data_IF_379477398993
#
_entry.id   IF_379477398993
#
_cell.length_a   1.000
_cell.length_b   1.000
_cell.length_c   1.000
_cell.angle_alpha   90.00
_cell.angle_beta   90.00
_cell.angle_gamma   90.00
#
_symmetry.space_group_name_H-M   'P 1'
#
loop_
_entity.id
_entity.type
_entity.pdbx_description
1 polymer ?
#
# COMPACT_ATOMS: atom_id res chain seq x y z
N UNK A 1 -13.12 67.82 -7.27
CA UNK A 1 -13.53 68.42 -5.99
C UNK A 1 -12.85 67.94 -4.88
N UNK A 2 -11.30 68.04 -4.82
CA UNK A 2 -10.89 69.24 -3.88
C UNK A 2 -11.49 68.95 -2.67
N UNK A 3 -10.75 69.06 -1.02
CA UNK A 3 -9.31 69.75 -0.62
C UNK A 3 -8.18 68.95 -0.10
N UNK A 4 -7.28 68.73 0.36
CA UNK A 4 -6.01 69.84 0.56
C UNK A 4 -5.99 70.16 1.96
N UNK A 5 -4.97 70.17 2.33
CA UNK A 5 -4.26 71.33 3.62
C UNK A 5 -3.68 70.64 4.52
N UNK A 6 -2.61 70.03 4.90
CA UNK A 6 -1.23 71.36 4.51
C UNK A 6 -0.53 71.38 6.56
N UNK A 7 0.24 70.86 6.73
CA UNK A 7 1.38 71.95 7.65
C UNK A 7 1.45 72.20 8.60
N UNK A 8 2.28 71.70 9.59
CA UNK A 8 3.47 73.37 9.61
C UNK A 8 4.23 72.67 11.42
N UNK A 9 5.57 72.00 10.95
CA UNK A 9 6.98 72.96 11.82
C UNK A 9 7.13 73.09 13.00
N UNK A 10 8.14 72.32 13.42
CA UNK A 10 9.02 72.57 14.63
C UNK A 10 9.32 73.76 14.58
N UNK A 11 10.11 74.44 16.21
CA UNK A 11 11.16 74.15 16.04
C UNK A 11 11.64 74.30 17.66
N UNK A 12 12.92 73.36 18.24
CA UNK A 12 14.29 73.93 18.84
C UNK A 12 14.08 74.27 20.59
N UNK A 13 14.90 73.53 21.15
CA UNK A 13 15.81 74.07 22.37
C UNK A 13 16.51 73.45 22.49
N UNK A 14 17.84 73.78 22.52
CA UNK A 14 19.43 73.57 22.64
C UNK A 14 19.20 73.17 24.45
N UNK A 15 19.67 72.82 25.62
CA UNK A 15 21.03 72.96 26.55
C UNK A 15 21.89 71.60 26.98
N UNK A 16 23.47 71.82 26.85
CA UNK A 16 24.23 71.22 27.16
C UNK A 16 24.69 71.44 28.53
N UNK A 17 25.39 70.13 29.20
CA UNK A 17 26.35 70.28 29.87
C UNK A 17 26.89 69.45 30.24
N UNK A 18 28.36 68.87 30.31
CA UNK A 18 28.99 68.14 30.83
C UNK A 18 29.30 67.57 31.47
N UNK A 19 30.12 66.53 32.06
CA UNK A 19 31.22 66.30 32.67
C UNK A 19 30.67 64.71 33.68
N UNK A 20 31.22 63.95 33.60
CA UNK A 20 32.79 63.32 34.15
C UNK A 20 32.39 61.83 34.02
N UNK A 21 34.35 61.30 33.68
CA UNK A 21 34.50 60.07 33.04
C UNK A 21 35.21 59.62 34.75
N UNK A 22 34.39 58.05 34.54
CA UNK A 22 35.07 57.27 35.59
C UNK A 22 35.15 55.61 34.83
N UNK A 23 36.69 55.62 34.20
CA UNK A 23 36.83 53.93 33.43
C UNK A 23 36.87 53.12 34.90
N UNK A 24 36.30 52.42 34.48
CA UNK A 24 36.22 51.08 35.19
C UNK A 24 35.97 50.21 34.52
N UNK A 25 37.31 49.73 34.58
CA UNK A 25 37.40 48.19 33.79
C UNK A 25 37.00 46.87 34.07
N UNK A 26 36.06 46.26 33.93
CA UNK A 26 35.46 45.10 34.04
C UNK A 26 35.95 44.38 32.56
N UNK A 27 37.23 43.24 33.17
CA UNK A 27 37.16 43.16 31.75
C UNK A 27 35.84 41.58 31.57
N UNK A 28 35.06 41.58 30.89
CA UNK A 28 34.43 41.12 29.93
C UNK A 28 34.74 39.45 29.20
N UNK A 29 35.10 38.32 30.04
CA UNK A 29 35.95 37.30 29.33
C UNK A 29 34.56 36.99 28.20
N UNK A 30 34.27 36.83 26.77
CA UNK A 30 33.23 36.68 25.93
C UNK A 30 33.85 35.34 25.86
N UNK A 31 33.01 34.61 26.54
CA UNK A 31 32.96 33.18 26.15
C UNK A 31 32.38 33.30 25.31
N UNK A 32 32.51 32.87 23.32
CA UNK A 32 31.68 32.66 22.49
C UNK A 32 31.58 31.44 22.65
N UNK A 33 30.69 30.27 23.21
CA UNK A 33 29.75 29.57 22.94
C UNK A 33 29.36 29.62 21.62
N UNK A 34 30.18 28.30 20.80
CA UNK A 34 29.98 28.30 19.66
C UNK A 34 28.57 27.57 19.83
N UNK A 35 27.13 27.96 19.39
CA UNK A 35 26.64 27.73 20.14
C UNK A 35 26.17 26.73 18.33
N UNK A 36 26.34 25.06 18.32
CA UNK A 36 25.89 24.04 17.72
C UNK A 36 24.76 24.67 16.94
N UNK A 37 25.20 24.73 15.72
CA UNK A 37 23.54 25.22 14.53
C UNK A 37 22.68 23.99 14.63
N UNK A 38 21.83 24.09 15.32
CA UNK A 38 21.02 22.81 14.64
C UNK A 38 20.43 22.99 13.98
N UNK A 39 21.27 21.61 13.11
CA UNK A 39 20.43 21.31 11.91
C UNK A 39 19.32 20.99 11.82
N UNK A 40 18.48 21.72 10.54
CA UNK A 40 17.04 21.70 10.55
C UNK A 40 17.07 20.19 10.63
N UNK A 41 15.75 19.46 11.15
CA UNK A 41 15.20 18.09 10.88
C UNK A 41 15.18 17.69 10.10
N UNK A 42 14.62 18.22 9.07
CA UNK A 42 14.23 17.79 7.23
C UNK A 42 15.90 17.23 6.85
N UNK A 43 16.85 18.13 7.19
CA UNK A 43 18.47 17.97 6.74
C UNK A 43 18.86 17.02 7.46
N UNK A 44 18.90 17.13 8.86
CA UNK A 44 19.26 15.72 9.49
C UNK A 44 18.72 14.49 8.98
N UNK A 45 17.53 14.21 8.81
CA UNK A 45 16.83 13.38 8.46
C UNK A 45 17.41 12.54 7.19
N UNK A 46 16.91 13.49 5.83
CA UNK A 46 17.67 13.45 4.74
C UNK A 46 19.23 13.24 4.54
N UNK A 47 20.00 13.63 5.55
CA UNK A 47 21.92 13.06 5.56
C UNK A 47 21.63 11.32 5.86
N UNK A 48 20.55 11.21 7.61
CA UNK A 48 20.52 9.63 7.88
C UNK A 48 20.32 8.81 6.96
N UNK A 49 19.45 9.52 5.90
CA UNK A 49 18.75 8.20 4.96
C UNK A 49 19.69 8.23 3.76
N UNK A 50 20.50 9.05 3.30
CA UNK A 50 21.56 8.94 2.68
C UNK A 50 23.05 8.23 3.08
N UNK A 51 22.72 7.81 4.46
CA UNK A 51 23.71 6.81 4.93
C UNK A 51 23.52 5.71 4.75
N UNK A 52 22.38 5.12 4.56
CA UNK A 52 21.79 3.49 4.14
C UNK A 52 21.70 3.34 3.25
N UNK A 53 21.88 4.21 1.89
CA UNK A 53 20.98 4.10 0.38
C UNK A 53 21.73 2.73 0.51
N UNK A 54 23.12 2.77 0.36
CA UNK A 54 23.91 1.40 -0.26
C UNK A 54 23.74 0.06 0.33
N UNK A 55 23.11 0.09 1.81
CA UNK A 55 22.49 -1.15 2.41
C UNK A 55 21.43 -1.47 2.20
N UNK A 56 20.52 -0.48 2.06
CA UNK A 56 18.67 -0.74 1.58
C UNK A 56 19.00 -1.22 0.07
N UNK A 57 19.96 -0.72 -0.99
CA UNK A 57 19.92 -1.71 -2.42
C UNK A 57 20.38 -2.89 -2.18
N UNK A 58 21.80 -3.50 -1.83
CA UNK A 58 22.36 -4.46 -0.75
C UNK A 58 21.41 -5.55 -0.40
N UNK A 59 20.25 -4.90 0.43
CA UNK A 59 19.37 -5.75 0.96
C UNK A 59 17.98 -6.25 -0.03
N UNK A 60 17.50 -5.41 -1.09
CA UNK A 60 16.56 -5.46 -1.58
C UNK A 60 17.22 -6.43 -2.81
N UNK A 61 18.62 -6.32 -3.09
CA UNK A 61 19.34 -7.40 -3.98
C UNK A 61 19.75 -8.83 -3.78
N UNK A 62 19.89 -8.84 -1.84
CA UNK A 62 19.96 -10.31 -1.75
C UNK A 62 18.52 -10.36 -1.14
N UNK A 63 17.64 -10.25 -1.07
CA UNK A 63 16.38 -10.84 -1.07
C UNK A 63 15.46 -11.11 -2.40
N UNK A 64 15.73 -10.18 -3.41
CA UNK A 64 15.90 -10.22 -5.19
C UNK A 64 15.74 -12.25 -5.49
N UNK A 65 17.55 -12.08 -5.28
CA UNK A 65 18.47 -13.22 -5.32
C UNK A 65 17.82 -14.35 -5.01
N UNK A 66 17.04 -14.23 -3.84
CA UNK A 66 16.52 -15.55 -2.74
C UNK A 66 15.02 -14.91 -2.42
N UNK A 67 14.30 -15.02 -3.29
CA UNK A 67 12.96 -14.61 -3.33
C UNK A 67 11.93 -16.36 -2.42
N UNK A 68 11.02 -15.87 -1.90
CA UNK A 68 9.88 -16.88 -1.50
C UNK A 68 8.74 -16.34 -1.38
N UNK A 69 7.80 -17.47 -1.85
CA UNK A 69 6.45 -17.70 -1.80
C UNK A 69 5.60 -17.17 -0.39
N UNK A 70 4.70 -16.59 -0.75
CA UNK A 70 3.40 -16.36 0.31
C UNK A 70 3.48 -17.64 1.72
N UNK A 71 3.37 -17.44 2.82
CA UNK A 71 3.68 -18.22 3.71
C UNK A 71 5.04 -19.16 3.82
N UNK A 72 5.72 -18.92 2.90
CA UNK A 72 7.08 -19.54 2.93
C UNK A 72 8.20 -18.44 3.10
N UNK A 73 8.10 -17.32 3.57
CA UNK A 73 9.49 -15.96 3.86
C UNK A 73 9.74 -16.27 4.62
N UNK A 74 10.40 -17.25 5.32
CA UNK A 74 11.68 -17.85 6.35
C UNK A 74 12.48 -17.36 6.07
N UNK A 75 13.80 -17.31 5.27
CA UNK A 75 14.56 -16.28 5.33
C UNK A 75 14.65 -15.40 5.60
N UNK A 76 13.57 -14.49 4.50
CA UNK A 76 13.11 -12.96 4.57
C UNK A 76 13.07 -12.43 6.04
N UNK A 77 12.23 -13.40 6.77
CA UNK A 77 11.50 -12.83 8.04
C UNK A 77 12.65 -12.90 8.87
N UNK A 78 13.47 -14.08 8.86
CA UNK A 78 14.91 -14.30 9.69
C UNK A 78 15.93 -13.52 9.43
N UNK A 79 15.95 -13.33 8.33
CA UNK A 79 17.00 -11.85 8.19
C UNK A 79 16.71 -10.38 8.48
N UNK A 80 15.05 -10.50 8.41
CA UNK A 80 14.55 -9.26 8.78
C UNK A 80 14.78 -8.81 10.81
N UNK A 81 14.15 -10.09 11.01
CA UNK A 81 14.53 -10.05 12.74
C UNK A 81 16.00 -10.21 13.33
N UNK A 82 16.80 -11.00 12.34
CA UNK A 82 18.16 -10.42 12.90
C UNK A 82 18.59 -8.63 12.53
N UNK A 83 18.21 -8.24 11.94
CA UNK A 83 18.51 -6.88 11.49
C UNK A 83 18.22 -5.95 12.28
N UNK A 84 16.60 -5.94 13.06
CA UNK A 84 15.54 -5.56 14.26
C UNK A 84 16.52 -5.69 15.64
N UNK A 85 16.78 -7.05 15.65
CA UNK A 85 17.37 -7.18 17.05
C UNK A 85 18.90 -6.58 16.86
N UNK A 86 19.69 -6.25 15.65
CA UNK A 86 21.29 -5.91 15.78
C UNK A 86 20.81 -4.41 15.63
N UNK A 87 19.75 -3.58 15.67
CA UNK A 87 19.79 -2.56 15.81
C UNK A 87 19.43 -2.07 17.29
N UNK A 88 18.73 -3.12 18.07
CA UNK A 88 18.52 -2.64 19.45
C UNK A 88 17.34 -2.41 19.48
N UNK A 89 16.07 -3.15 18.92
CA UNK A 89 14.37 -2.57 18.95
C UNK A 89 14.38 -3.33 20.34
N UNK A 90 13.42 -2.58 20.78
CA UNK A 90 12.93 -3.27 22.03
C UNK A 90 12.30 -4.42 22.27
N UNK A 91 11.62 -4.94 21.39
CA UNK A 91 10.92 -6.15 21.08
C UNK A 91 10.82 -6.30 19.58
N UNK A 92 11.02 -7.68 19.89
CA UNK A 92 10.87 -8.69 18.35
C UNK A 92 10.39 -9.65 17.99
N UNK A 93 8.95 -10.07 17.36
CA UNK A 93 7.89 -10.56 17.73
C UNK A 93 8.30 -11.49 16.14
N UNK A 94 8.63 -12.77 15.84
CA UNK A 94 8.42 -13.69 14.85
C UNK A 94 7.41 -14.50 14.66
N UNK A 95 6.78 -15.02 13.56
CA UNK A 95 6.22 -15.90 13.10
C UNK A 95 4.47 -15.80 13.29
N UNK A 96 4.03 -14.62 13.21
CA UNK A 96 2.70 -13.72 12.88
C UNK A 96 2.36 -14.51 11.94
N UNK A 97 0.97 -14.84 11.59
CA UNK A 97 0.82 -15.13 10.33
C UNK A 97 1.84 -16.06 9.58
N UNK A 98 2.36 -17.35 10.21
CA UNK A 98 3.39 -18.03 9.59
C UNK A 98 4.86 -17.10 10.16
N UNK A 99 5.34 -16.14 8.86
CA UNK A 99 6.72 -15.81 9.13
C UNK A 99 6.34 -14.34 9.04
N UNK A 100 5.59 -13.59 9.28
CA UNK A 100 5.45 -12.59 10.00
C UNK A 100 6.22 -11.99 10.66
N UNK A 101 7.09 -10.45 11.12
CA UNK A 101 7.55 -9.54 11.87
C UNK A 101 7.16 -8.58 12.22
N UNK A 102 7.10 -8.34 13.51
CA UNK A 102 6.80 -6.97 13.72
C UNK A 102 7.69 -6.52 14.98
N UNK A 103 8.78 -5.74 14.96
CA UNK A 103 9.51 -4.92 15.91
C UNK A 103 9.47 -3.39 16.26
N UNK A 104 9.71 -3.31 17.94
CA UNK A 104 8.78 -2.27 18.51
C UNK A 104 10.33 -1.34 18.48
N UNK A 105 9.92 0.01 18.36
CA UNK A 105 11.40 0.73 18.78
C UNK A 105 10.16 1.98 19.58
N UNK A 106 10.76 2.05 21.06
CA UNK A 106 10.25 3.25 22.40
C UNK A 106 11.42 4.37 21.96
N UNK A 107 11.00 5.35 21.27
CA UNK A 107 11.46 6.43 21.36
C UNK A 107 11.46 7.22 22.89
N UNK A 108 12.26 7.91 22.56
CA UNK A 108 13.16 8.38 23.98
C UNK A 108 12.40 9.35 24.56
N UNK A 109 10.91 9.75 23.86
CA UNK A 109 9.93 10.99 24.94
C UNK A 109 9.07 9.98 24.76
N UNK A 110 7.78 10.31 25.81
CA UNK A 110 6.45 10.15 25.74
C UNK A 110 6.11 10.46 24.11
N UNK A 111 5.07 10.09 23.81
CA UNK A 111 4.27 10.34 22.74
C UNK A 111 2.81 8.83 21.95
N UNK A 112 2.47 9.01 21.07
CA UNK A 112 1.80 8.20 20.05
C UNK A 112 2.56 7.27 19.43
N UNK A 113 1.67 5.77 19.00
CA UNK A 113 1.90 4.94 18.60
C UNK A 113 1.93 5.09 17.39
N UNK A 114 2.86 4.91 15.73
CA UNK A 114 2.56 4.45 15.06
C UNK A 114 3.23 3.38 14.20
N UNK A 115 2.61 2.92 13.37
CA UNK A 115 2.76 1.91 12.41
C UNK A 115 3.43 1.91 10.95
N UNK A 116 4.37 1.03 10.76
CA UNK A 116 4.71 1.07 9.36
C UNK A 116 4.98 0.06 8.78
N UNK A 117 4.02 -0.58 7.58
CA UNK A 117 4.46 -1.73 7.19
C UNK A 117 5.05 -1.95 5.68
N UNK A 118 5.78 -3.05 6.11
CA UNK A 118 5.93 -3.98 3.83
C UNK A 118 5.93 -5.13 3.95
N UNK A 119 4.85 -5.40 2.70
CA UNK A 119 5.04 -6.88 2.76
C UNK A 119 6.38 -7.83 2.36
N UNK A 120 6.53 -8.94 2.22
CA UNK A 120 7.53 -9.71 2.17
C UNK A 120 7.88 -10.39 1.26
N UNK A 121 6.88 -11.20 0.59
CA UNK A 121 6.32 -12.73 -0.01
C UNK A 121 6.99 -12.04 -1.99
N UNK A 122 7.07 -13.24 -2.31
CA UNK A 122 7.23 -13.57 -3.68
C UNK A 122 6.18 -14.30 -4.77
N UNK A 123 6.52 -13.99 -6.08
CA UNK A 123 5.44 -14.46 -6.67
C UNK A 123 6.20 -15.56 -7.80
N UNK A 124 5.17 -16.71 -8.14
CA UNK A 124 5.53 -17.29 -9.22
C UNK A 124 5.78 -17.18 -10.79
N UNK A 125 6.90 -16.57 -10.78
CA UNK A 125 7.20 -15.67 -12.05
C UNK A 125 8.47 -16.01 -12.53
N UNK A 126 8.74 -16.43 -13.84
CA UNK A 126 10.09 -16.81 -14.08
C UNK A 126 10.91 -14.99 -14.67
N UNK A 127 11.99 -15.79 -13.95
CA UNK A 127 12.59 -13.99 -14.22
C UNK A 127 13.39 -14.15 -14.98
N UNK A 128 13.70 -12.99 -16.27
CA UNK A 128 14.68 -13.23 -17.19
C UNK A 128 15.86 -13.26 -17.21
N UNK A 129 16.98 -13.78 -17.57
CA UNK A 129 18.09 -13.43 -16.90
C UNK A 129 19.18 -12.57 -17.49
N UNK A 130 19.98 -11.61 -16.81
CA UNK A 130 20.32 -10.01 -17.15
C UNK A 130 20.61 -9.23 -16.58
N UNK A 131 19.94 -9.86 -15.27
CA UNK A 131 19.93 -8.79 -13.47
C UNK A 131 21.68 -9.67 -13.13
N UNK A 132 22.66 -9.34 -12.25
CA UNK A 132 23.84 -10.11 -11.79
C UNK A 132 23.09 -10.50 -10.15
N UNK A 133 22.11 -9.79 -9.83
CA UNK A 133 21.15 -10.79 -8.99
C UNK A 133 19.92 -11.62 -8.99
N UNK A 134 19.53 -11.91 -10.93
CA UNK A 134 18.53 -12.11 -10.75
C UNK A 134 18.27 -13.68 -10.15
N UNK A 135 17.14 -13.96 -10.06
CA UNK A 135 16.42 -14.98 -8.92
C UNK A 135 16.12 -16.16 -10.10
N UNK A 136 17.40 -17.26 -9.75
CA UNK A 136 17.40 -19.14 -10.14
C UNK A 136 15.96 -19.49 -9.29
N UNK A 137 15.45 -18.90 -8.07
CA UNK A 137 14.53 -20.36 -7.32
C UNK A 137 13.65 -20.56 -7.87
N UNK A 138 13.61 -21.76 -7.70
CA UNK A 138 12.31 -22.56 -7.57
C UNK A 138 11.68 -23.06 -6.38
N UNK A 139 10.68 -23.41 -6.33
CA UNK A 139 9.41 -23.81 -5.23
C UNK A 139 8.26 -24.45 -5.83
N UNK A 140 7.77 -25.23 -4.74
CA UNK A 140 6.74 -25.87 -4.83
C UNK A 140 5.60 -25.17 -4.81
N UNK A 141 4.34 -25.05 -5.97
CA UNK A 141 3.07 -23.53 -5.60
C UNK A 141 2.18 -24.67 -5.71
N UNK A 142 1.12 -24.88 -5.38
CA UNK A 142 -0.14 -25.77 -5.68
C UNK A 142 0.39 -27.13 -5.90
N UNK A 143 1.50 -27.63 -5.83
CA UNK A 143 1.31 -29.23 -6.33
C UNK A 143 2.62 -28.82 -7.62
N UNK A 144 2.84 -27.65 -7.99
CA UNK A 144 3.67 -27.53 -9.00
C UNK A 144 5.18 -26.96 -8.91
N UNK A 145 6.00 -27.67 -9.53
CA UNK A 145 7.36 -27.05 -9.69
C UNK A 145 7.56 -25.76 -10.42
N UNK A 146 7.58 -24.09 -9.78
CA UNK A 146 7.66 -23.02 -10.32
C UNK A 146 8.76 -21.98 -9.96
N UNK A 147 8.92 -21.34 -11.24
CA UNK A 147 10.22 -20.00 -10.68
C UNK A 147 9.55 -19.06 -10.18
N UNK A 148 10.82 -18.63 -8.90
CA UNK A 148 9.71 -17.60 -8.10
C UNK A 148 10.90 -16.32 -8.75
N UNK A 149 10.24 -15.11 -8.33
CA UNK A 149 10.95 -13.92 -8.40
C UNK A 149 10.21 -12.71 -8.02
N UNK A 150 10.79 -11.88 -7.59
CA UNK A 150 9.68 -10.52 -6.63
C UNK A 150 9.67 -9.81 -7.41
N UNK A 151 8.38 -10.30 -8.50
CA UNK A 151 8.05 -9.69 -9.92
C UNK A 151 6.68 -8.44 -9.24
N UNK A 152 6.49 -8.48 -7.86
CA UNK A 152 5.64 -7.07 -7.66
C UNK A 152 6.57 -5.94 -7.04
N UNK A 153 7.62 -6.51 -6.07
CA UNK A 153 8.80 -5.03 -5.74
C UNK A 153 9.15 -5.61 -3.89
N UNK A 154 8.16 -6.56 -3.58
CA UNK A 154 8.26 -6.49 -1.78
C UNK A 154 9.79 -6.36 -1.22
N UNK A 155 10.96 -7.22 -2.19
CA UNK A 155 12.20 -7.10 -2.00
C UNK A 155 12.48 -5.74 -1.54
N UNK A 156 11.94 -4.70 -2.15
CA UNK A 156 11.92 -3.27 -2.18
C UNK A 156 11.47 -2.63 -1.01
N UNK A 157 10.06 -2.91 -0.74
CA UNK A 157 9.09 -2.68 0.31
C UNK A 157 9.94 -2.95 1.81
N UNK A 158 10.30 -4.71 1.57
CA UNK A 158 11.01 -5.06 2.82
C UNK A 158 12.31 -4.31 3.09
N UNK A 159 13.16 -4.01 1.95
CA UNK A 159 14.30 -2.94 2.27
C UNK A 159 14.35 -2.02 2.65
N UNK A 160 13.55 -1.20 2.14
CA UNK A 160 13.00 0.05 2.69
C UNK A 160 12.85 0.26 3.97
N UNK A 161 11.88 -0.51 4.43
CA UNK A 161 11.69 -0.41 5.85
C UNK A 161 12.59 -0.86 7.03
N UNK A 162 13.22 -1.90 6.43
CA UNK A 162 15.09 -2.10 7.39
C UNK A 162 15.75 -0.35 7.47
N UNK A 163 15.92 -0.03 6.30
CA UNK A 163 16.07 1.00 6.19
C UNK A 163 15.91 2.13 6.84
N UNK A 164 14.41 2.51 7.38
CA UNK A 164 13.84 3.16 7.69
C UNK A 164 14.15 2.78 9.38
N UNK A 165 13.88 1.63 9.80
CA UNK A 165 14.45 0.88 11.28
C UNK A 165 15.68 1.29 11.62
N UNK A 166 16.67 1.36 10.61
CA UNK A 166 18.37 2.14 11.32
C UNK A 166 17.99 3.23 11.29
N UNK A 167 17.29 4.36 10.01
CA UNK A 167 17.47 5.42 10.20
C UNK A 167 16.85 6.09 11.68
N UNK A 168 15.65 5.28 11.86
CA UNK A 168 14.62 5.83 12.85
C UNK A 168 15.26 5.34 14.53
N UNK A 169 15.96 4.41 14.44
CA UNK A 169 17.10 3.73 15.74
C UNK A 169 17.80 4.43 16.09
N UNK A 170 18.83 4.95 15.08
CA UNK A 170 20.14 5.97 15.31
C UNK A 170 19.82 7.14 15.35
N UNK A 171 18.10 7.80 15.77
CA UNK A 171 17.64 9.09 15.95
C UNK A 171 16.82 8.96 17.06
N UNK A 172 16.56 7.26 17.59
CA UNK A 172 15.58 7.27 18.85
C UNK A 172 15.73 8.12 19.56
N UNK A 173 16.58 8.96 20.76
CA UNK A 173 16.66 9.73 22.03
C UNK A 173 15.60 11.02 21.48
N UNK A 174 15.34 11.54 19.86
CA UNK A 174 14.35 12.68 20.14
C UNK A 174 13.20 12.06 19.00
N UNK A 175 12.73 10.72 18.85
CA UNK A 175 11.86 10.32 18.82
C UNK A 175 10.61 10.44 19.47
N UNK A 176 9.49 11.17 19.82
CA UNK A 176 8.19 10.93 20.42
C UNK A 176 7.52 9.83 20.32
N UNK A 177 6.98 8.88 21.49
CA UNK A 177 6.19 7.67 21.28
C UNK A 177 7.23 6.41 20.46
N UNK A 178 6.22 6.00 19.70
CA UNK A 178 6.70 4.57 19.38
C UNK A 178 6.35 4.40 18.34
N UNK A 179 7.53 3.51 17.15
CA UNK A 179 7.17 3.14 16.47
C UNK A 179 7.15 1.66 16.17
N UNK A 180 6.23 1.04 15.35
CA UNK A 180 5.74 -0.03 14.95
C UNK A 180 6.39 -0.93 13.76
N UNK A 181 7.25 -1.37 13.21
CA UNK A 181 7.87 -2.15 12.33
C UNK A 181 6.85 -3.09 11.73
N UNK A 182 6.23 -3.23 11.07
CA UNK A 182 5.01 -5.02 10.63
C UNK A 182 6.10 -4.99 9.13
N UNK A 183 6.42 -6.10 9.17
CA UNK A 183 6.63 -7.09 7.87
C UNK A 183 5.68 -8.15 7.89
N UNK A 184 5.26 -7.77 6.88
CA UNK A 184 3.73 -8.88 6.63
C UNK A 184 4.50 -10.27 5.12
N UNK A 185 4.11 -11.28 5.77
CA UNK A 185 3.58 -12.34 4.76
C UNK A 185 2.43 -12.22 4.03
N UNK A 186 2.87 -13.24 2.51
CA UNK A 186 1.55 -13.46 1.81
C UNK A 186 0.48 -12.30 1.75
N UNK A 187 0.67 -11.52 1.10
CA UNK A 187 0.03 -10.13 0.39
C UNK A 187 -0.97 -10.97 -0.68
N UNK A 188 -0.29 -11.13 -1.75
CA UNK A 188 -0.63 -11.52 -2.70
C UNK A 188 -1.32 -13.10 -2.86
N UNK A 189 -1.14 -13.53 -1.49
CA UNK A 189 -2.41 -14.78 -0.89
C UNK A 189 -1.86 -15.71 -1.25
N UNK A 190 -2.31 -16.71 -0.06
CA UNK A 190 -2.11 -17.36 0.68
C UNK A 190 -2.06 -18.91 -0.44
N UNK A 191 -1.85 -19.83 -0.07
CA UNK A 191 -1.65 -21.29 -1.24
C UNK A 191 -2.53 -21.79 -0.94
N UNK A 192 -3.33 -22.68 -2.26
CA UNK A 192 -4.66 -22.96 -1.70
C UNK A 192 -5.11 -24.22 -0.56
N UNK A 193 -5.95 -23.97 -0.04
CA UNK A 193 -6.47 -24.37 1.66
C UNK A 193 -5.47 -23.82 2.79
N UNK A 194 -4.29 -23.10 2.58
CA UNK A 194 -4.08 -22.02 3.70
C UNK A 194 -4.41 -20.86 3.45
N UNK A 195 -4.31 -19.88 5.26
CA UNK A 195 -4.65 -18.68 5.15
C UNK A 195 -3.67 -17.79 5.21
N UNK A 196 -3.33 -16.28 5.11
CA UNK A 196 -2.20 -15.48 5.27
C UNK A 196 -2.62 -14.33 5.06
N UNK A 197 -1.57 -13.45 4.87
CA UNK A 197 -1.76 -12.05 4.53
C UNK A 197 -2.47 -11.19 6.07
N UNK A 198 -2.20 -9.89 5.83
CA UNK A 198 -2.77 -8.87 6.51
C UNK A 198 -4.06 -9.28 7.53
N UNK A 199 -5.11 -10.13 6.58
CA UNK A 199 -6.14 -10.34 7.72
C UNK A 199 -5.58 -11.76 8.75
N UNK A 200 -4.36 -12.15 8.81
CA UNK A 200 -4.24 -13.36 9.77
C UNK A 200 -3.83 -12.84 10.52
N UNK A 201 -2.68 -12.08 10.02
CA UNK A 201 -1.76 -10.85 11.29
C UNK A 201 -2.71 -10.75 12.52
N UNK A 202 -4.23 -9.80 11.85
CA UNK A 202 -4.77 -9.07 12.31
C UNK A 202 -5.98 -10.12 13.59
N UNK A 203 -5.89 -11.64 12.70
CA UNK A 203 -6.94 -12.18 13.77
C UNK A 203 -5.95 -12.84 14.68
N UNK A 204 -4.86 -13.17 14.60
CA UNK A 204 -3.76 -13.35 15.75
C UNK A 204 -2.90 -11.97 16.67
N UNK A 205 -3.61 -10.89 16.23
CA UNK A 205 -3.72 -9.93 17.20
C UNK A 205 -2.26 -8.97 17.04
N UNK A 206 -2.02 -8.79 15.82
CA UNK A 206 -0.60 -7.75 15.47
C UNK A 206 -0.75 -6.67 15.79
N UNK A 207 -1.86 -5.74 15.81
CA UNK A 207 -1.85 -4.12 16.59
C UNK A 207 -2.09 -4.70 18.13
N UNK A 208 -1.87 -5.33 18.70
CA UNK A 208 -2.06 -5.55 20.36
C UNK A 208 -0.47 -5.60 20.49
N UNK A 209 0.24 -6.34 19.70
CA UNK A 209 1.44 -6.89 19.70
C UNK A 209 2.28 -5.41 19.14
N UNK A 210 1.96 -5.14 17.98
CA UNK A 210 2.62 -3.23 17.69
C UNK A 210 1.94 -2.15 18.85
N UNK A 211 1.57 -2.53 20.32
CA UNK A 211 0.97 -1.87 20.92
C UNK A 211 -0.41 -0.75 20.60
N UNK A 212 -0.72 -0.59 19.71
CA UNK A 212 -1.92 -0.47 19.45
C UNK A 212 -1.89 0.60 18.67
N UNK A 213 -1.32 1.13 17.33
CA UNK A 213 -1.29 1.97 16.59
C UNK A 213 -2.29 3.25 16.39
N UNK A 214 -2.04 4.09 16.57
CA UNK A 214 -3.19 4.96 16.46
C UNK A 214 -3.56 5.45 14.75
N UNK A 215 -2.40 5.36 13.44
CA UNK A 215 -1.88 5.29 12.16
C UNK A 215 -1.48 4.07 11.96
N UNK A 216 -1.19 4.05 10.84
CA UNK A 216 -0.19 2.91 10.02
C UNK A 216 -0.17 3.66 8.25
N UNK A 217 1.19 3.70 7.77
CA UNK A 217 1.67 4.00 6.61
C UNK A 217 2.01 2.84 5.72
N UNK A 218 2.13 2.52 4.67
CA UNK A 218 2.04 1.80 3.93
C UNK A 218 2.59 2.43 2.51
N UNK A 219 3.79 1.69 1.93
CA UNK A 219 4.39 2.38 0.51
C UNK A 219 4.46 1.17 -0.32
N UNK A 220 3.96 1.22 -1.63
CA UNK A 220 4.10 0.51 -3.01
C UNK A 220 4.85 0.90 -4.23
N UNK A 221 5.67 0.25 -4.43
CA UNK A 221 6.60 0.85 -5.58
C UNK A 221 5.77 0.50 -6.99
N UNK A 222 5.78 1.49 -8.15
CA UNK A 222 4.78 1.44 -9.41
C UNK A 222 5.53 1.80 -10.14
N UNK A 223 5.00 0.91 -11.52
CA UNK A 223 5.80 1.92 -12.27
C UNK A 223 4.81 3.10 -13.16
N UNK A 224 5.67 4.13 -12.81
CA UNK A 224 5.47 5.56 -12.75
C UNK A 224 6.51 6.39 -13.23
N UNK A 225 6.18 7.50 -12.97
CA UNK A 225 7.88 7.93 -13.13
C UNK A 225 9.05 8.12 -11.90
N UNK A 226 10.27 7.82 -12.18
CA UNK A 226 11.39 7.57 -10.79
C UNK A 226 11.01 8.59 -9.98
N UNK A 227 10.92 8.16 -8.49
CA UNK A 227 10.93 8.99 -7.32
C UNK A 227 9.69 9.97 -7.82
N UNK A 228 8.77 9.80 -8.18
CA UNK A 228 7.42 10.49 -7.44
C UNK A 228 6.72 9.66 -6.38
N UNK A 229 6.01 10.55 -5.68
CA UNK A 229 5.66 9.56 -4.22
C UNK A 229 3.84 10.00 -5.28
N UNK A 230 3.10 8.62 -5.31
CA UNK A 230 1.76 9.12 -5.78
C UNK A 230 0.75 9.02 -4.40
N UNK A 231 0.00 9.71 -3.88
CA UNK A 231 -1.80 8.96 -3.10
C UNK A 231 -2.59 9.58 -3.76
N UNK A 232 -4.23 9.28 -2.96
CA UNK A 232 -5.28 9.32 -3.12
C UNK A 232 -5.64 9.27 -2.00
N UNK A 233 -6.57 10.55 -1.48
CA UNK A 233 -7.92 10.62 -0.42
C UNK A 233 -8.67 9.33 -0.89
N UNK A 234 -9.37 8.59 0.60
CA UNK A 234 -10.68 7.50 -0.08
C UNK A 234 -9.68 6.41 -0.81
N UNK A 235 -11.02 5.65 -1.28
CA UNK A 235 -10.49 4.44 -2.75
C UNK A 235 -9.41 5.21 -3.05
N UNK A 236 -7.75 4.55 -2.45
CA UNK A 236 -6.66 4.18 -3.84
C UNK A 236 -7.06 3.00 -4.45
N UNK A 237 -7.01 1.90 -3.81
CA UNK A 237 -6.96 0.40 -4.66
C UNK A 237 -8.33 0.14 -4.67
N UNK A 238 -8.58 -1.20 -5.83
CA UNK A 238 -10.26 -1.53 -5.35
C UNK A 238 -10.26 -2.46 -4.83
N UNK A 239 -11.23 -3.08 -4.22
CA UNK A 239 -11.89 -4.14 -3.34
C UNK A 239 -11.56 -5.14 -4.79
N UNK A 240 -11.34 -6.57 -4.27
CA UNK A 240 -11.66 -7.94 -4.63
C UNK A 240 -12.31 -8.74 -4.38
N UNK A 241 -12.99 -9.59 -5.06
CA UNK A 241 -14.61 -10.20 -5.50
C UNK A 241 -14.19 -11.37 -6.42
N UNK A 242 -14.25 -13.00 -5.56
CA UNK A 242 -14.67 -13.54 -6.82
C UNK A 242 -16.08 -14.01 -6.79
N UNK A 243 -16.09 -13.86 -7.75
CA UNK A 243 -18.14 -13.99 -7.90
C UNK A 243 -18.08 -15.85 -9.13
N UNK A 244 -18.60 -16.59 -8.36
CA UNK A 244 -19.11 -18.03 -9.45
C UNK A 244 -20.65 -17.95 -9.07
N UNK A 245 -21.06 -18.39 -10.25
CA UNK A 245 -22.34 -18.27 -10.60
C UNK A 245 -22.44 -19.88 -11.16
N UNK A 246 -23.65 -21.02 -10.98
CA UNK A 246 -23.85 -22.24 -11.09
C UNK A 246 -25.10 -22.14 -11.63
N UNK A 247 -25.82 -21.85 -12.92
CA UNK A 247 -27.00 -21.84 -13.52
C UNK A 247 -27.22 -23.61 -13.85
N UNK A 248 -28.66 -23.93 -13.06
CA UNK A 248 -29.06 -25.25 -13.00
C UNK A 248 -30.10 -25.36 -14.00
N UNK A 249 -30.56 -25.93 -14.80
CA UNK A 249 -31.32 -26.53 -15.83
C UNK A 249 -31.76 -27.99 -15.36
N UNK A 250 -32.07 -28.32 -16.57
CA UNK A 250 -32.67 -30.01 -16.87
C UNK A 250 -32.07 -29.95 -18.55
N UNK A 251 -31.13 -31.27 -18.38
CA UNK A 251 -30.53 -31.80 -19.74
C UNK A 251 -31.91 -32.71 -20.23
N UNK A 252 -31.40 -31.76 -21.93
CA UNK A 252 -32.68 -33.08 -22.86
C UNK A 252 -32.16 -32.76 -24.20
N UNK A 253 -32.49 -33.36 -25.18
CA UNK A 253 -31.63 -33.35 -26.41
C UNK A 253 -31.75 -31.99 -26.94
N UNK A 254 -30.78 -31.92 -27.96
CA UNK A 254 -30.38 -30.51 -28.33
C UNK A 254 -31.66 -29.94 -29.37
N UNK A 255 -32.33 -31.12 -29.88
CA UNK A 255 -33.25 -30.46 -30.94
C UNK A 255 -34.38 -30.87 -30.48
N UNK A 256 -34.73 -30.79 -29.42
CA UNK A 256 -36.12 -30.73 -28.50
C UNK A 256 -35.93 -29.67 -26.72
N UNK A 257 -35.76 -29.02 -27.14
CA UNK A 257 -35.37 -27.86 -25.71
C UNK A 257 -36.50 -27.59 -25.22
N UNK A 258 -37.76 -27.67 -25.60
CA UNK A 258 -38.72 -27.95 -24.61
C UNK A 258 -39.28 -28.61 -23.41
N UNK A 259 -38.28 -30.16 -23.69
CA UNK A 259 -38.68 -31.05 -22.74
C UNK A 259 -37.66 -31.12 -21.56
N UNK A 260 -36.51 -29.88 -22.02
CA UNK A 260 -35.47 -29.39 -21.02
C UNK A 260 -35.91 -28.06 -20.25
N UNK A 261 -34.62 -27.29 -19.40
CA UNK A 261 -34.46 -26.31 -19.20
C UNK A 261 -33.14 -26.26 -19.73
N UNK A 262 -32.61 -24.94 -20.61
CA UNK A 262 -31.22 -24.69 -21.37
C UNK A 262 -30.44 -24.03 -20.25
N UNK A 263 -29.91 -24.12 -19.50
CA UNK A 263 -29.05 -23.34 -19.02
C UNK A 263 -27.36 -22.67 -19.56
N UNK A 264 -27.98 -22.95 -20.90
CA UNK A 264 -26.35 -22.37 -21.81
C UNK A 264 -27.41 -20.89 -21.79
N UNK A 265 -28.51 -20.98 -22.60
CA UNK A 265 -28.96 -19.65 -22.69
C UNK A 265 -29.60 -18.76 -21.27
N UNK A 266 -29.55 -19.42 -20.25
CA UNK A 266 -30.06 -18.57 -19.42
C UNK A 266 -28.44 -18.13 -18.87
N UNK A 267 -27.47 -18.74 -18.74
CA UNK A 267 -26.31 -18.08 -18.05
C UNK A 267 -25.86 -17.42 -19.44
N UNK A 268 -25.98 -17.03 -20.91
CA UNK A 268 -25.72 -15.93 -21.57
C UNK A 268 -26.46 -14.88 -21.72
N UNK A 269 -28.09 -15.09 -21.01
CA UNK A 269 -29.21 -13.97 -20.51
C UNK A 269 -28.27 -13.19 -19.39
N UNK A 270 -27.99 -13.98 -18.06
CA UNK A 270 -27.41 -13.42 -16.89
C UNK A 270 -26.19 -12.63 -17.32
N UNK A 271 -25.05 -12.92 -18.13
CA UNK A 271 -23.76 -12.62 -18.39
C UNK A 271 -24.27 -11.23 -19.21
N UNK A 272 -25.21 -11.02 -19.80
CA UNK A 272 -25.19 -10.24 -20.63
C UNK A 272 -26.16 -8.81 -19.23
N UNK A 273 -26.60 -9.11 -18.50
CA UNK A 273 -27.87 -8.61 -17.57
C UNK A 273 -27.13 -7.97 -16.34
N UNK A 274 -26.07 -8.72 -16.14
CA UNK A 274 -24.68 -8.32 -15.46
C UNK A 274 -24.26 -7.02 -15.91
N UNK A 275 -23.69 -7.08 -17.32
CA UNK A 275 -23.10 -5.69 -17.56
C UNK A 275 -23.78 -4.80 -17.59
N UNK A 276 -25.36 -4.76 -16.59
CA UNK A 276 -26.05 -3.42 -17.15
C UNK A 276 -25.88 -3.05 -15.28
N UNK A 277 -25.52 -3.74 -14.61
CA UNK A 277 -25.49 -2.91 -13.29
C UNK A 277 -24.31 -1.98 -13.16
N UNK A 278 -22.95 -2.16 -13.68
CA UNK A 278 -22.37 -0.98 -13.36
C UNK A 278 -22.22 0.43 -14.18
N UNK A 279 -23.28 -0.22 -15.22
CA UNK A 279 -23.60 1.10 -16.50
C UNK A 279 -24.76 1.77 -16.30
N UNK A 280 -26.05 1.31 -15.49
CA UNK A 280 -27.11 1.54 -15.68
C UNK A 280 -27.77 2.01 -13.95
N UNK A 281 -27.22 0.94 -12.64
CA UNK A 281 -27.74 0.85 -12.04
C UNK A 281 -27.11 1.32 -10.84
N UNK A 282 -25.82 1.18 -10.73
CA UNK A 282 -24.71 1.57 -9.58
C UNK A 282 -24.19 3.62 -10.39
N UNK A 283 -24.40 4.17 -9.25
CA UNK A 283 -23.79 5.64 -9.09
C UNK A 283 -22.34 5.78 -9.90
N UNK A 284 -22.43 5.51 -10.93
CA UNK A 284 -20.76 6.17 -11.31
C UNK A 284 -19.91 7.37 -11.20
N UNK A 285 -20.88 8.11 -10.31
CA UNK A 285 -19.92 9.21 -10.43
C UNK A 285 -19.55 9.39 -9.09
N UNK A 286 -19.86 8.19 -7.88
CA UNK A 286 -18.65 8.07 -6.57
C UNK A 286 -18.39 6.65 -6.63
N UNK A 287 -18.30 5.87 -7.74
CA UNK A 287 -17.19 4.72 -7.93
C UNK A 287 -17.58 3.97 -9.06
N UNK A 288 -16.27 4.14 -9.56
CA UNK A 288 -16.30 3.17 -10.63
C UNK A 288 -16.66 1.75 -10.15
N UNK A 289 -17.42 0.61 -10.93
CA UNK A 289 -17.43 -0.66 -10.51
C UNK A 289 -17.01 -1.32 -11.99
N UNK A 290 -16.64 -2.77 -11.82
CA UNK A 290 -16.01 -3.63 -12.97
C UNK A 290 -16.57 -4.83 -12.50
N UNK A 291 -17.12 -5.58 -12.82
CA UNK A 291 -18.25 -7.17 -13.35
C UNK A 291 -17.35 -7.71 -14.53
N UNK A 292 -16.77 -8.69 -14.67
CA UNK A 292 -16.13 -9.42 -15.30
C UNK A 292 -16.14 -11.48 -14.97
N UNK A 293 -17.04 -11.56 -16.13
CA UNK A 293 -16.96 -13.14 -16.61
C UNK A 293 -15.63 -13.38 -16.73
N UNK A 294 -14.95 -14.02 -16.26
CA UNK A 294 -13.54 -14.81 -17.65
C UNK A 294 -13.64 -16.15 -17.65
N UNK A 295 -14.52 -16.77 -17.29
CA UNK A 295 -14.51 -18.55 -17.58
C UNK A 295 -16.07 -18.60 -17.46
N UNK A 296 -16.61 -19.50 -18.66
CA UNK A 296 -17.94 -20.33 -18.91
C UNK A 296 -17.83 -22.00 -18.79
N UNK A 297 -18.03 -22.63 -18.20
CA UNK A 297 -18.30 -23.85 -18.83
C UNK A 297 -19.61 -24.28 -18.48
N UNK A 298 -19.92 -25.67 -19.48
CA UNK A 298 -21.00 -26.52 -19.66
C UNK A 298 -20.83 -26.91 -20.96
N UNK A 299 -21.63 -28.05 -20.96
CA UNK A 299 -21.68 -29.15 -21.59
C UNK A 299 -20.79 -30.24 -22.19
N UNK A 300 -20.57 -31.07 -23.02
CA UNK A 300 -19.82 -31.97 -23.86
C UNK A 300 -20.55 -32.29 -24.71
N UNK A 301 -21.76 -32.28 -25.02
CA UNK A 301 -21.81 -32.66 -26.81
C UNK A 301 -22.32 -31.58 -27.15
N UNK A 302 -22.51 -31.34 -28.96
CA UNK A 302 -23.30 -30.50 -29.65
C UNK A 302 -24.84 -30.48 -29.37
N UNK A 303 -25.12 -32.05 -29.16
CA UNK A 303 -26.80 -31.65 -29.63
C UNK A 303 -27.66 -32.40 -28.16
N UNK A 304 -26.55 -32.11 -27.19
CA UNK A 304 -27.07 -32.34 -25.27
C UNK A 304 -27.48 -30.44 -25.20
N UNK A 305 -28.56 -30.58 -24.27
CA UNK A 305 -28.43 -29.16 -23.42
C UNK A 305 -27.93 -30.14 -22.08
N UNK A 306 -27.04 -29.07 -21.73
CA UNK A 306 -26.55 -29.84 -20.18
C UNK A 306 -27.88 -29.59 -19.08
N UNK A 307 -27.47 -30.24 -18.18
CA UNK A 307 -28.14 -29.95 -16.66
C UNK A 307 -27.21 -28.67 -15.95
N UNK A 308 -26.40 -28.21 -16.02
CA UNK A 308 -25.39 -26.83 -15.61
C UNK A 308 -24.95 -26.37 -16.21
N UNK A 309 -24.21 -25.17 -16.35
CA UNK A 309 -23.55 -24.20 -16.51
C UNK A 309 -22.80 -23.37 -15.21
N UNK A 310 -21.10 -23.48 -15.66
CA UNK A 310 -20.61 -22.75 -14.39
C UNK A 310 -20.08 -21.75 -14.67
N UNK A 311 -19.96 -20.26 -14.04
CA UNK A 311 -19.65 -19.37 -14.36
C UNK A 311 -18.16 -18.69 -13.62
N UNK A 312 -17.04 -18.24 -13.90
CA UNK A 312 -15.97 -17.72 -12.79
C UNK A 312 -15.88 -16.46 -13.02
N UNK A 313 -15.93 -15.38 -11.97
CA UNK A 313 -15.68 -14.15 -12.58
C UNK A 313 -14.84 -13.05 -11.19
N UNK A 314 -14.88 -11.89 -11.61
CA UNK A 314 -13.99 -10.55 -10.53
C UNK A 314 -15.44 -9.79 -10.35
N UNK A 315 -15.28 -9.25 -9.14
CA UNK A 315 -15.45 -7.55 -9.03
C UNK A 315 -14.64 -6.90 -8.46
N UNK A 316 -14.89 -5.74 -9.09
CA UNK A 316 -13.51 -4.86 -8.42
C UNK A 316 -14.68 -3.27 -8.08
N UNK A 317 -14.78 -2.84 -6.79
CA UNK A 317 -15.26 -1.56 -6.57
C UNK A 317 -14.26 -0.82 -5.77
N UNK A 318 -14.62 0.43 -5.25
CA UNK A 318 -13.63 1.77 -5.04
C UNK A 318 -14.24 2.20 -3.48
N UNK A 319 -15.33 1.83 -3.20
CA UNK A 319 -16.60 2.35 -1.88
C UNK A 319 -17.14 1.05 -1.19
N UNK A 320 -17.30 0.69 -0.45
CA UNK A 320 -17.80 -0.63 0.11
C UNK A 320 -19.17 -0.50 0.49
N UNK A 321 -19.99 1.05 0.23
CA UNK A 321 -21.12 0.83 -0.11
C UNK A 321 -21.90 0.20 -1.16
N UNK A 322 -21.11 1.04 -2.47
CA UNK A 322 -20.70 0.53 -4.02
C UNK A 322 -20.87 -0.92 -4.00
N UNK A 323 -20.04 -1.73 -3.51
CA UNK A 323 -19.83 -2.78 -3.29
C UNK A 323 -20.78 -3.55 -3.22
N UNK A 324 -21.18 -3.87 -1.98
CA UNK A 324 -22.47 -4.36 -1.14
C UNK A 324 -23.60 -3.76 -1.70
N UNK A 325 -24.39 -2.96 -2.68
CA UNK A 325 -25.44 -2.61 -3.92
C UNK A 325 -25.17 -3.43 -4.68
N UNK A 326 -23.84 -3.58 -5.19
CA UNK A 326 -23.04 -4.60 -6.75
C UNK A 326 -23.57 -5.93 -5.92
N UNK A 327 -23.33 -6.59 -5.20
CA UNK A 327 -23.10 -7.96 -4.80
C UNK A 327 -24.89 -8.15 -4.50
N UNK A 328 -25.64 -7.93 -3.76
CA UNK A 328 -26.91 -7.40 -3.66
C UNK A 328 -27.57 -7.50 -5.63
N UNK A 329 -27.72 -6.77 -5.98
CA UNK A 329 -28.16 -6.46 -7.84
C UNK A 329 -27.24 -7.80 -8.53
N UNK A 330 -26.37 -8.40 -8.79
CA UNK A 330 -25.75 -9.35 -9.00
C UNK A 330 -26.76 -11.12 -8.82
N UNK A 331 -27.03 -11.18 -7.53
CA UNK A 331 -27.72 -12.15 -6.57
C UNK A 331 -29.04 -11.77 -7.41
N UNK A 332 -29.41 -11.20 -7.49
CA UNK A 332 -31.36 -10.75 -7.49
C UNK A 332 -31.09 -10.87 -9.26
N UNK A 333 -29.82 -10.47 -9.98
CA UNK A 333 -30.16 -10.40 -11.32
C UNK A 333 -30.27 -11.59 -11.99
N UNK A 334 -29.55 -12.76 -11.63
CA UNK A 334 -29.01 -13.70 -11.50
C UNK A 334 -30.06 -14.71 -11.49
N UNK A 335 -30.79 -14.74 -10.33
CA UNK A 335 -31.89 -15.63 -9.57
C UNK A 335 -32.94 -15.01 -10.32
N UNK A 336 -33.24 -13.87 -10.34
CA UNK A 336 -34.11 -13.76 -11.56
C UNK A 336 -34.52 -13.94 -12.40
N UNK A 337 -33.54 -14.04 -13.60
CA UNK A 337 -33.46 -14.34 -14.56
C UNK A 337 -33.76 -15.99 -14.93
N UNK A 338 -32.81 -17.01 -13.79
CA UNK A 338 -33.11 -18.27 -13.80
C UNK A 338 -34.47 -18.48 -13.59
N UNK A 339 -34.90 -17.68 -12.51
CA UNK A 339 -36.40 -18.39 -12.17
C UNK A 339 -37.22 -17.98 -13.05
N UNK A 340 -37.36 -17.18 -13.95
CA UNK A 340 -38.19 -16.80 -15.24
C UNK A 340 -37.79 -17.51 -16.60
N UNK A 341 -36.58 -18.74 -16.54
CA UNK A 341 -36.52 -19.51 -17.34
C UNK A 341 -37.31 -21.01 -16.46
N UNK A 342 -37.59 -21.14 -15.51
CA UNK A 342 -37.53 -22.41 -14.38
C UNK A 342 -36.23 -22.85 -14.52
N UNK A 343 -35.46 -22.43 -14.06
CA UNK A 343 -34.13 -22.43 -14.16
C UNK A 343 -33.70 -22.20 -12.76
N UNK A 344 -32.52 -22.43 -11.85
CA UNK A 344 -31.84 -21.94 -10.81
C UNK A 344 -30.90 -21.41 -10.99
N UNK A 345 -30.19 -19.81 -10.42
CA UNK A 345 -29.01 -19.79 -10.13
C UNK A 345 -28.26 -19.70 -8.86
N UNK A 346 -27.45 -20.57 -8.32
CA UNK A 346 -26.49 -19.81 -7.13
C UNK A 346 -25.55 -19.40 -7.20
N UNK A 347 -25.11 -17.86 -6.71
CA UNK A 347 -24.70 -16.89 -6.83
C UNK A 347 -23.83 -17.19 -5.38
N UNK A 348 -22.22 -17.15 -5.34
CA UNK A 348 -21.50 -17.27 -4.54
C UNK A 348 -20.37 -15.89 -4.68
N UNK A 349 -20.21 -15.44 -3.66
CA UNK A 349 -19.22 -13.79 -3.62
C UNK A 349 -18.26 -14.52 -2.81
N UNK A 350 -16.65 -14.52 -2.82
CA UNK A 350 -16.07 -14.65 -2.09
C UNK A 350 -15.22 -12.75 -2.10
N UNK A 351 -15.47 -12.58 -0.76
CA UNK A 351 -14.80 -11.26 -0.26
C UNK A 351 -13.12 -11.65 -0.13
N UNK A 352 -12.23 -11.02 -1.16
CA UNK A 352 -11.21 -11.43 -1.03
C UNK A 352 -9.89 -10.35 -0.08
N UNK A 353 -10.31 -9.08 -0.72
CA UNK A 353 -9.57 -7.83 -0.09
C UNK A 353 -10.81 -6.96 0.05
N UNK A 354 -10.82 -5.45 0.99
CA UNK A 354 -11.96 -4.89 1.02
C UNK A 354 -10.74 -3.84 0.20
N UNK A 355 -11.38 -2.17 0.17
CA UNK A 355 -11.27 -0.85 -0.40
C UNK A 355 -10.21 -0.89 0.23
N UNK A 356 -8.78 -0.33 -0.64
CA UNK A 356 -7.62 0.14 0.34
C UNK A 356 -8.04 1.68 0.01
N UNK A 357 -8.40 1.83 1.47
CA UNK A 357 -9.24 3.00 2.44
C UNK A 357 -7.94 4.33 2.97
N UNK A 358 -7.69 5.13 1.72
CA UNK A 358 -6.93 6.13 2.45
C UNK A 358 -7.52 7.42 3.22
N UNK A 359 -7.37 6.90 4.71
CA UNK A 359 -8.23 8.12 5.54
C UNK A 359 -7.91 9.62 5.71
N UNK A 360 -9.39 10.53 5.15
CA UNK A 360 -9.03 11.72 4.44
C UNK A 360 -8.45 12.33 5.70
N UNK A 361 -8.81 12.32 6.80
CA UNK A 361 -7.97 13.48 7.79
C UNK A 361 -6.76 13.03 8.10
N UNK A 362 -6.24 11.82 8.20
CA UNK A 362 -4.92 11.20 7.82
C UNK A 362 -4.12 12.07 6.69
N UNK A 363 -4.98 11.73 5.63
CA UNK A 363 -4.34 11.97 4.32
C UNK A 363 -4.37 13.57 4.54
N UNK A 364 -4.86 14.17 4.31
CA UNK A 364 -4.66 15.84 4.58
C UNK A 364 -3.64 16.07 5.11
N UNK A 365 -3.61 15.33 6.46
CA UNK A 365 -2.63 15.67 7.59
C UNK A 365 -1.09 15.87 7.02
N UNK A 366 -0.73 14.07 6.65
CA UNK A 366 0.07 13.91 6.07
C UNK A 366 0.86 13.83 5.12
N UNK A 367 0.15 14.57 3.63
CA UNK A 367 0.46 14.88 2.52
C UNK A 367 1.81 15.75 2.31
N UNK A 368 2.07 17.17 3.87
CA UNK A 368 2.95 17.93 3.67
C UNK A 368 4.06 16.90 4.24
N UNK A 369 3.99 16.32 4.59
CA UNK A 369 5.46 15.10 4.38
C UNK A 369 5.63 14.39 4.03
N UNK A 370 5.23 14.14 2.88
CA UNK A 370 5.21 13.48 1.20
C UNK A 370 6.03 14.80 0.34
N UNK A 371 5.44 16.05 0.54
CA UNK A 371 6.38 17.16 -0.37
C UNK A 371 7.70 17.61 0.52
N UNK A 372 7.98 17.26 1.63
CA UNK A 372 9.16 17.53 2.02
C UNK A 372 10.22 16.23 2.17
N UNK A 373 9.64 14.74 1.67
CA UNK A 373 10.04 13.71 1.33
C UNK A 373 10.42 13.87 -0.09
N UNK A 374 9.84 14.44 -0.88
CA UNK A 374 9.77 14.25 -2.68
C UNK A 374 9.50 16.03 -3.02
N UNK A 375 10.11 16.81 -2.37
CA UNK A 375 9.58 18.36 -3.27
C UNK A 375 9.41 18.21 -4.70
N UNK A 376 8.43 18.63 -5.08
CA UNK A 376 8.32 19.03 -6.52
C UNK A 376 7.63 17.29 -7.02
N UNK A 377 7.45 16.48 -6.53
CA UNK A 377 7.48 15.04 -7.24
C UNK A 377 6.21 14.37 -6.16
N UNK A 378 5.29 14.80 -5.51
CA UNK A 378 4.15 14.29 -5.15
C UNK A 378 3.17 14.75 -6.10
N UNK A 379 1.94 13.72 -6.28
CA UNK A 379 1.35 13.96 -7.13
C UNK A 379 -0.19 12.98 -6.58
N UNK A 380 -1.25 13.62 -6.65
CA UNK A 380 -2.53 13.08 -6.78
C UNK A 380 -2.96 11.31 -7.85
N UNK A 381 -2.83 10.21 -7.22
CA UNK A 381 -3.01 9.32 -7.62
C UNK A 381 -4.17 8.98 -8.97
N UNK A 382 -4.18 8.23 -9.87
CA UNK A 382 -5.38 7.93 -10.55
C UNK A 382 -5.73 6.31 -9.37
N UNK A 383 -6.96 6.25 -9.63
CA UNK A 383 -8.04 4.87 -9.12
C UNK A 383 -7.00 3.88 -9.74
N UNK A 384 -6.74 2.46 -8.99
CA UNK A 384 -5.93 1.39 -9.68
C UNK A 384 -6.80 0.62 -8.85
N UNK A 385 -6.44 -0.31 -10.15
CA UNK A 385 -7.75 -1.52 -10.12
C UNK A 385 -7.18 -2.85 -9.86
N UNK A 386 -5.98 -2.73 -9.27
CA UNK A 386 -5.40 -3.75 -8.08
C UNK A 386 -5.59 -3.67 -6.99
N UNK A 387 -6.01 -4.82 -6.21
CA UNK A 387 -6.65 -4.73 -4.98
C UNK A 387 -4.70 -5.26 -4.24
N UNK A 388 -4.98 -4.56 -2.81
CA UNK A 388 -4.15 -4.90 -1.81
C UNK A 388 -4.47 -5.58 -0.16
N UNK A 389 -4.07 -5.91 0.61
CA UNK A 389 -4.63 -6.41 1.75
C UNK A 389 -4.11 -5.62 3.31
N UNK A 390 -3.15 -4.23 2.85
CA UNK A 390 -2.93 -3.39 3.32
C UNK A 390 -4.88 -2.77 4.04
N UNK A 391 -5.34 -2.40 3.26
CA UNK A 391 -6.54 -2.19 3.14
C UNK A 391 -7.30 -3.08 4.64
N UNK A 392 -7.00 -4.49 5.08
CA UNK A 392 -7.82 -5.02 6.58
C UNK A 392 -6.70 -4.06 7.72
N UNK A 393 -5.71 -3.82 7.52
CA UNK A 393 -5.39 -2.90 8.71
C UNK A 393 -6.18 -1.35 8.54
N UNK A 394 -6.65 -0.98 7.39
CA UNK A 394 -7.19 0.18 7.04
C UNK A 394 -8.67 0.44 7.73
N UNK A 395 -9.40 -1.14 7.91
CA UNK A 395 -10.43 -1.03 8.63
C UNK A 395 -10.23 -1.02 10.04
N UNK A 396 -9.49 -1.38 10.41
CA UNK A 396 -9.52 -1.44 12.34
C UNK A 396 -8.85 -0.09 12.77
N UNK A 397 -7.52 0.91 12.10
CA UNK A 397 -6.99 1.76 11.77
C UNK A 397 -6.98 2.86 10.82
N UNK A 398 -7.11 4.20 11.08
CA UNK A 398 -6.58 5.25 10.24
C UNK A 398 -5.27 4.75 9.47
N UNK A 399 -5.45 4.82 8.66
CA UNK A 399 -3.72 4.47 7.23
C UNK A 399 -3.89 5.30 6.29
N UNK A 400 -2.43 5.26 5.68
CA UNK A 400 -2.26 6.12 4.46
C UNK A 400 -1.36 5.23 3.52
N UNK A 401 -1.90 4.47 2.72
CA UNK A 401 -0.81 3.43 1.47
C UNK A 401 -0.66 4.89 0.40
N UNK A 402 0.83 4.86 -0.20
CA UNK A 402 1.28 5.39 -1.15
C UNK A 402 2.18 4.62 -1.71
N UNK A 403 2.15 5.36 -3.42
CA UNK A 403 2.76 4.55 -4.03
C UNK A 403 4.04 5.62 -4.43
N UNK A 404 5.46 4.81 -4.60
CA UNK A 404 6.70 5.27 -5.25
C UNK A 404 6.91 4.78 -6.87
N UNK A 405 7.55 5.88 -7.23
CA UNK A 405 7.78 5.48 -9.31
C UNK A 405 9.05 5.14 -8.93
N UNK A 406 8.86 4.04 -9.72
CA UNK A 406 10.36 3.17 -9.99
C UNK A 406 11.11 2.99 -11.67
N UNK A 407 10.54 3.46 -12.26
CA UNK A 407 10.55 3.36 -14.09
C UNK A 407 11.58 3.84 -13.64
N UNK A 408 12.63 3.27 -15.09
CA UNK A 408 13.49 3.87 -15.68
C UNK A 408 13.49 5.18 -16.14
N UNK A 409 14.69 5.69 -16.04
CA UNK A 409 14.17 7.64 -16.05
C UNK A 409 13.70 7.69 -17.57
N UNK A 410 13.05 8.50 -17.71
CA UNK A 410 12.66 9.18 -19.10
C UNK A 410 11.48 8.10 -19.48
N UNK A 411 11.28 6.80 -18.88
CA UNK A 411 10.34 5.99 -19.13
C UNK A 411 8.76 6.56 -18.78
N UNK A 412 7.59 6.91 -19.47
CA UNK A 412 6.32 7.72 -18.65
C UNK A 412 5.61 6.31 -18.32
N UNK A 413 4.24 6.22 -17.90
CA UNK A 413 3.65 5.93 -17.32
C UNK A 413 2.55 4.95 -17.69
N UNK A 414 2.49 3.55 -17.81
CA UNK A 414 1.93 2.81 -19.35
C UNK A 414 3.04 2.48 -20.12
N UNK A 415 4.34 2.52 -20.05
CA UNK A 415 4.87 2.16 -21.03
C UNK A 415 6.28 1.58 -20.24
N UNK A 416 6.14 1.41 -19.00
CA UNK A 416 7.01 0.32 -18.52
C UNK A 416 6.03 -0.47 -18.11
N UNK A 417 6.62 -2.11 -17.96
CA UNK A 417 6.10 -3.16 -17.75
C UNK A 417 5.57 -2.98 -16.14
N UNK A 418 4.31 -3.64 -15.81
CA UNK A 418 3.12 -3.73 -14.91
C UNK A 418 3.97 -4.87 -13.73
N UNK A 419 3.67 -4.37 -12.57
CA UNK A 419 4.24 -5.52 -11.74
C UNK A 419 3.49 -6.78 -12.06
N UNK A 420 3.69 -7.79 -11.27
CA UNK A 420 3.51 -9.01 -11.95
C UNK A 420 3.99 -9.37 -13.43
N UNK A 421 4.74 -8.30 -14.04
CA UNK A 421 5.20 -8.85 -15.29
C UNK A 421 6.75 -9.25 -15.37
N UNK A 422 7.31 -10.51 -15.99
CA UNK A 422 8.78 -10.87 -15.79
C UNK A 422 9.51 -9.91 -16.14
N UNK A 423 8.94 -8.98 -16.72
CA UNK A 423 9.68 -7.50 -17.26
C UNK A 423 9.66 -6.33 -16.02
N UNK A 424 9.05 -6.58 -14.64
CA UNK A 424 8.84 -5.67 -14.04
C UNK A 424 10.42 -5.14 -13.83
N UNK A 425 10.62 -3.55 -13.41
CA UNK A 425 12.03 -3.30 -12.86
C UNK A 425 11.71 -1.75 -11.72
N UNK A 426 12.51 -2.41 -11.38
CA UNK A 426 12.93 -1.31 -10.01
C UNK A 426 14.00 0.16 -10.57
N UNK A 427 14.02 0.94 -10.52
CA UNK A 427 14.83 1.86 -10.24
C UNK A 427 15.58 1.90 -9.11
N UNK A 428 16.95 1.17 -8.86
CA UNK A 428 17.14 1.57 -7.31
C UNK A 428 17.44 2.87 -6.36
N UNK A 429 17.69 3.87 -7.61
CA UNK A 429 18.34 5.25 -7.14
C UNK A 429 16.78 5.86 -6.42
N UNK A 430 15.89 5.28 -6.26
CA UNK A 430 14.31 5.63 -6.15
C UNK A 430 14.06 5.22 -4.34
N UNK A 431 15.01 4.04 -4.40
CA UNK A 431 14.37 3.69 -3.22
C UNK A 431 14.71 4.68 -1.81
N UNK A 432 15.26 5.83 -1.67
CA UNK A 432 16.19 6.48 -0.69
C UNK A 432 14.50 6.95 -0.72
N UNK A 433 13.96 7.61 -1.37
CA UNK A 433 12.96 8.67 -1.80
C UNK A 433 11.88 7.64 -0.32
N UNK A 434 11.57 6.45 -1.01
CA UNK A 434 10.81 5.50 -0.67
C UNK A 434 11.34 5.69 1.37
N UNK A 435 12.49 5.51 1.85
CA UNK A 435 12.98 5.52 2.88
C UNK A 435 12.72 6.86 3.73
N UNK A 436 12.74 7.74 3.05
CA UNK A 436 12.64 8.96 3.32
C UNK A 436 11.19 9.35 3.47
N UNK A 437 10.31 9.06 2.91
CA UNK A 437 8.87 9.06 2.53
C UNK A 437 8.32 8.28 4.27
N UNK A 438 8.57 6.72 4.52
CA UNK A 438 8.12 6.18 5.32
C UNK A 438 8.63 6.71 6.73
N UNK A 439 10.08 7.55 6.77
CA UNK A 439 10.73 7.54 8.28
C UNK A 439 10.07 9.75 8.17
N UNK A 440 9.37 10.30 6.82
CA UNK A 440 8.89 11.51 7.18
C UNK A 440 7.92 11.23 7.97
N UNK A 441 7.05 10.40 7.56
CA UNK A 441 5.67 10.33 7.68
C UNK A 441 5.72 9.95 9.36
N UNK A 442 6.78 9.19 9.69
CA UNK A 442 6.64 8.49 11.04
C UNK A 442 7.07 9.56 12.14
N UNK A 443 7.64 10.33 11.75
CA UNK A 443 8.36 11.53 12.19
C UNK A 443 7.39 12.63 12.41
N UNK A 444 6.88 12.77 11.29
CA UNK A 444 5.88 13.80 11.27
C UNK A 444 4.35 13.62 12.65
N UNK A 445 4.11 12.54 11.91
CA UNK A 445 2.81 11.99 13.07
C UNK A 445 2.98 12.17 14.35
N UNK A 446 4.44 11.56 14.68
CA UNK A 446 4.83 11.28 16.23
C UNK A 446 4.92 12.69 16.52
N UNK A 447 4.92 13.54 15.94
CA UNK A 447 5.56 15.06 16.60
C UNK A 447 4.38 16.22 16.39
N UNK A 448 3.13 15.19 15.80
CA UNK A 448 1.88 16.19 15.97
C UNK A 448 1.36 16.83 14.92
N UNK A 449 2.54 16.74 13.43
CA UNK A 449 2.20 17.33 12.48
C UNK A 449 1.01 17.17 11.53
#
# INVERSE_FOLDING_TARGET
MSHAGREQRDPRGKRSSALWAVHVCLGLSVCTGLAAQEIPQDLALTQAVASVDSDVIAWRRDFHAHPELSNRETRTAARVAEHLRALGLDEVHTGIAETGVVGILVGGQPGPVVALRADMDALPVAEPPGLPFASTVKAEYNGQQVPVMHACGHDAHTAMLMGVATVLSANRAALPGTVAFIFQPSEEGAPVGETGGAKRMLEEGVLALAHQPKAIFGLHVWPVSAGTLAWRSKGAMAASDRLSIVVKGRQTHGSSPWLGIDPVIVSAQIMTALQAIPSRQLDVTRSPSVITIGSIHGGVRNNIIPDEVRMEGTMRNFDERVRADAHARVRRTSEAIADAAGATAEVTIHEQTVVTWNDPELTARMVPSLERAAPGNVIDAPLIMAAEDFSYFQREIPGLFVFLGVNKPGVEAGEAASNHSPEFYINEDTLKVGVRALAQLAVDYLNGR
#
